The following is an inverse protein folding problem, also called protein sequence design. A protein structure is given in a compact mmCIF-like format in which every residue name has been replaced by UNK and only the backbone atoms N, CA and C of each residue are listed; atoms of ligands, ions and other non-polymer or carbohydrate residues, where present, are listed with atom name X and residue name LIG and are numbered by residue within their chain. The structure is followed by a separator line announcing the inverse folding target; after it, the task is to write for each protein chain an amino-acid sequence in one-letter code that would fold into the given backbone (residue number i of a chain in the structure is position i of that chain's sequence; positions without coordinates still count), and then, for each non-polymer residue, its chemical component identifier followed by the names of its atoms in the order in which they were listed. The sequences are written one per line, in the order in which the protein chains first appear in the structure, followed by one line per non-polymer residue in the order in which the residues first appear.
data_IF_539563009722
#
_entry.id   IF_539563009722
#
_cell.length_a   1.000
_cell.length_b   1.000
_cell.length_c   1.000
_cell.angle_alpha   90.00
_cell.angle_beta   90.00
_cell.angle_gamma   90.00
#
_symmetry.space_group_name_H-M   'P 1'
#
loop_
_entity.id
_entity.type
_entity.pdbx_description
1 polymer ?
#
# COMPACT_ATOMS: atom_id res chain seq x y z
N UNK A 1 14.40 -2.64 19.72
CA UNK A 1 13.56 -1.46 19.53
C UNK A 1 12.25 -1.86 18.62
N UNK A 2 11.35 -1.60 19.45
CA UNK A 2 9.89 -1.84 18.55
C UNK A 2 9.49 -0.30 17.91
N UNK A 3 9.06 -0.77 16.60
CA UNK A 3 8.64 -0.60 15.63
C UNK A 3 6.72 0.26 16.18
N UNK A 4 7.07 1.40 16.15
CA UNK A 4 5.44 2.30 16.42
C UNK A 4 4.63 1.60 15.98
N UNK A 5 4.59 1.46 14.26
CA UNK A 5 4.26 1.11 13.61
C UNK A 5 4.38 0.05 12.78
N UNK A 6 4.04 -1.24 12.37
CA UNK A 6 3.88 -2.47 11.36
C UNK A 6 2.81 -2.48 10.39
N UNK A 7 2.80 -2.51 9.39
CA UNK A 7 2.00 -2.98 8.29
C UNK A 7 3.04 -4.30 7.79
N UNK A 8 1.93 -5.64 7.62
CA UNK A 8 2.87 -6.99 7.39
C UNK A 8 1.71 -7.69 6.37
N UNK A 9 2.00 -7.68 5.52
CA UNK A 9 1.78 -8.02 3.48
C UNK A 9 0.44 -7.39 3.42
N UNK A 10 0.12 -5.85 3.47
CA UNK A 10 -0.61 -5.38 2.88
C UNK A 10 -0.81 -5.64 1.85
N UNK A 11 -2.49 -6.11 1.28
CA UNK A 11 -2.98 -6.19 -0.02
C UNK A 11 -4.28 -5.33 -0.28
N UNK A 12 -3.89 -4.97 -1.34
CA UNK A 12 -5.21 -4.37 -1.47
C UNK A 12 -6.00 -4.39 -3.50
N UNK A 13 -6.95 -4.91 -3.26
CA UNK A 13 -7.39 -5.36 -5.08
C UNK A 13 -8.44 -4.75 -4.70
N UNK A 14 -8.57 -4.01 -6.18
CA UNK A 14 -10.41 -3.46 -6.45
C UNK A 14 -11.04 -4.23 -7.52
N UNK A 15 -12.19 -4.29 -7.91
CA UNK A 15 -12.73 -4.77 -8.60
C UNK A 15 -12.96 -4.15 -10.14
N UNK A 16 -12.39 -3.94 -11.12
CA UNK A 16 -12.25 -3.75 -12.54
C UNK A 16 -12.65 -4.37 -13.84
N UNK A 17 -14.11 -4.01 -14.57
CA UNK A 17 -14.59 -4.30 -15.31
C UNK A 17 -14.68 -5.84 -15.55
N UNK A 18 -13.38 -6.73 -15.94
CA UNK A 18 -13.56 -7.85 -16.31
C UNK A 18 -12.25 -9.04 -15.23
N UNK A 19 -11.72 -8.44 -14.23
CA UNK A 19 -10.98 -8.50 -13.14
C UNK A 19 -11.10 -8.13 -12.24
N UNK A 20 -10.09 -8.28 -11.16
CA UNK A 20 -9.26 -7.46 -9.43
C UNK A 20 -8.13 -7.38 -10.05
N UNK A 21 -7.75 -5.55 -9.92
CA UNK A 21 -6.62 -5.21 -10.30
C UNK A 21 -5.79 -5.23 -8.63
N UNK A 22 -4.46 -5.77 -8.84
CA UNK A 22 -3.82 -5.37 -7.17
C UNK A 22 -3.24 -4.26 -7.47
N UNK A 23 -3.62 -3.43 -6.44
CA UNK A 23 -3.01 -1.99 -6.33
C UNK A 23 -1.89 -2.20 -5.20
N UNK A 24 -1.91 -3.23 -3.60
CA UNK A 24 -1.20 -3.18 -3.32
C UNK A 24 -0.89 -4.61 -3.47
N UNK A 25 0.72 -5.04 -3.76
CA UNK A 25 1.15 -6.16 -3.76
C UNK A 25 1.96 -6.87 -2.66
N UNK A 26 1.43 -6.58 -1.49
CA UNK A 26 2.28 -7.19 -0.22
C UNK A 26 2.99 -6.39 0.43
N UNK A 27 2.75 -5.16 0.50
CA UNK A 27 3.43 -3.86 1.62
C UNK A 27 3.72 -4.27 2.74
N UNK A 28 5.24 -4.63 3.55
CA UNK A 28 5.26 -4.88 4.53
C UNK A 28 6.34 -3.63 4.95
N UNK A 29 6.26 -2.77 5.90
CA UNK A 29 6.77 -1.55 6.33
C UNK A 29 6.64 -1.46 7.97
N UNK A 30 7.69 -0.93 8.62
CA UNK A 30 8.21 -0.93 9.82
C UNK A 30 8.43 0.41 10.01
N UNK A 31 7.80 0.99 10.93
CA UNK A 31 7.82 2.59 11.68
C UNK A 31 7.99 2.80 12.92
N UNK A 32 9.91 3.36 13.16
CA UNK A 32 10.11 4.12 14.57
C UNK A 32 9.62 5.17 14.99
N UNK A 33 9.55 5.20 16.16
CA UNK A 33 9.08 6.03 17.13
C UNK A 33 10.04 7.33 16.95
N UNK A 34 9.84 8.69 15.84
CA UNK A 34 10.91 9.55 15.76
C UNK A 34 11.08 9.56 14.31
N UNK A 35 10.39 8.44 13.58
CA UNK A 35 11.32 8.49 12.01
C UNK A 35 9.80 8.70 11.20
N UNK A 36 10.58 9.88 10.32
CA UNK A 36 9.67 10.43 9.31
C UNK A 36 9.47 9.70 7.96
N UNK A 37 8.40 9.12 7.54
CA UNK A 37 8.21 8.21 6.17
C UNK A 37 6.79 8.93 5.20
N UNK A 38 7.52 9.37 4.39
CA UNK A 38 6.72 9.77 2.65
C UNK A 38 6.39 9.03 2.31
N UNK A 39 5.36 8.74 1.52
CA UNK A 39 4.42 8.12 0.57
C UNK A 39 4.46 8.84 -0.67
N UNK A 40 5.34 8.11 -1.38
CA UNK A 40 4.98 8.94 -2.57
C UNK A 40 5.26 8.15 -3.94
N UNK A 41 4.15 8.17 -4.72
CA UNK A 41 3.67 6.98 -5.50
C UNK A 41 3.20 7.85 -7.27
N UNK A 42 2.71 7.60 -8.27
CA UNK A 42 2.60 8.10 -9.18
C UNK A 42 1.25 8.15 -9.27
N UNK A 43 0.59 9.08 -9.68
CA UNK A 43 -1.13 9.02 -9.34
C UNK A 43 -1.66 7.82 -10.07
N UNK A 44 -2.71 7.44 -9.21
CA UNK A 44 -3.24 5.88 -8.91
C UNK A 44 -4.07 6.19 -10.30
N UNK A 45 -3.86 5.55 -11.23
CA UNK A 45 -4.40 5.11 -12.56
C UNK A 45 -5.71 4.79 -12.33
N UNK A 46 -6.94 5.45 -12.48
CA UNK A 46 -8.43 4.92 -12.24
C UNK A 46 -8.39 4.46 -13.81
N UNK A 47 -8.72 3.25 -13.80
CA UNK A 47 -9.40 2.40 -14.82
C UNK A 47 -11.09 2.14 -14.63
N UNK A 48 -11.38 3.14 -15.40
CA UNK A 48 -12.87 3.45 -15.48
C UNK A 48 -13.16 2.63 -16.83
N UNK A 49 -13.33 1.30 -16.91
CA UNK A 49 -13.99 0.37 -18.39
C UNK A 49 -14.76 -0.08 -16.96
#
# INVERSE_FOLDING_TARGET
MTALLELRNIRRSYPSGDGSVEVLKGITLSIHAGEMVAIVGPPARENRR
#
